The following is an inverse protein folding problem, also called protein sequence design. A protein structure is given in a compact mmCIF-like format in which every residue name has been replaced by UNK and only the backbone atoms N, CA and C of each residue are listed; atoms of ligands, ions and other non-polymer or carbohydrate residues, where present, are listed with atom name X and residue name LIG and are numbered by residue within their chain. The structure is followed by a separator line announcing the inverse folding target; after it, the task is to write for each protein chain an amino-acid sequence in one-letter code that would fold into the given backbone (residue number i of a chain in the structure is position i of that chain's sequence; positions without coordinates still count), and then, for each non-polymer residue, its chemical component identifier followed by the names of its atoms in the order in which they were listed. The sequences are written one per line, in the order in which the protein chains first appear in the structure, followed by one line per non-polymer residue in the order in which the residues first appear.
data_IF_882960883377
#
_entry.id   IF_882960883377
#
_cell.length_a   1.000
_cell.length_b   1.000
_cell.length_c   1.000
_cell.angle_alpha   90.00
_cell.angle_beta   90.00
_cell.angle_gamma   90.00
#
_symmetry.space_group_name_H-M   'P 1'
#
loop_
_entity.id
_entity.type
_entity.pdbx_description
1 polymer ?
#
# COMPACT_ATOMS: atom_id res chain seq x y z
N UNK A 1 -23.91 -63.15 17.51
CA UNK A 1 -23.00 -62.02 17.24
C UNK A 1 -22.75 -62.08 18.64
N UNK A 2 -21.19 -61.75 19.00
CA UNK A 2 -20.80 -61.61 20.26
C UNK A 2 -20.23 -59.64 20.51
N UNK A 3 -20.73 -59.98 21.69
CA UNK A 3 -20.44 -57.86 21.84
C UNK A 3 -18.97 -57.64 21.78
N UNK A 4 -18.05 -58.55 21.78
CA UNK A 4 -16.90 -58.23 21.80
C UNK A 4 -16.26 -58.15 20.12
N UNK A 5 -17.32 -58.56 18.93
CA UNK A 5 -16.81 -58.67 17.78
C UNK A 5 -17.67 -57.04 17.46
N UNK A 6 -18.87 -56.74 17.95
CA UNK A 6 -19.06 -55.17 17.70
C UNK A 6 -18.06 -53.98 18.26
N UNK A 7 -17.87 -54.21 19.23
CA UNK A 7 -16.98 -53.52 19.86
C UNK A 7 -15.65 -53.33 19.36
N UNK A 8 -14.74 -54.34 18.80
CA UNK A 8 -14.24 -54.18 17.96
C UNK A 8 -14.17 -53.34 16.55
N UNK A 9 -15.23 -53.75 16.04
CA UNK A 9 -15.73 -52.95 14.73
C UNK A 9 -15.99 -51.10 14.63
N UNK A 10 -16.50 -51.32 15.75
CA UNK A 10 -16.49 -49.91 16.29
C UNK A 10 -15.46 -49.00 16.65
N UNK A 11 -14.04 -49.86 17.39
CA UNK A 11 -12.66 -48.96 17.59
C UNK A 11 -12.02 -49.22 16.69
N UNK A 12 -12.29 -49.83 14.88
CA UNK A 12 -11.49 -50.05 14.59
C UNK A 12 -12.15 -49.27 13.38
N UNK A 13 -13.38 -48.88 13.19
CA UNK A 13 -13.70 -47.40 12.36
C UNK A 13 -13.66 -46.15 13.38
N UNK A 14 -13.10 -45.95 14.20
CA UNK A 14 -12.86 -44.81 14.78
C UNK A 14 -11.29 -44.63 14.62
N UNK A 15 -10.39 -46.08 14.79
CA UNK A 15 -9.66 -45.64 14.41
C UNK A 15 -8.66 -45.03 12.90
N UNK A 16 -9.64 -45.64 12.06
CA UNK A 16 -9.44 -45.56 10.44
C UNK A 16 -10.27 -43.58 10.04
N UNK A 17 -10.96 -43.40 10.74
CA UNK A 17 -11.22 -42.36 11.25
C UNK A 17 -10.22 -41.23 11.43
N UNK A 18 -9.92 -41.56 12.64
CA UNK A 18 -8.84 -40.42 12.88
C UNK A 18 -7.57 -40.79 12.19
N UNK A 19 -6.89 -41.81 12.00
CA UNK A 19 -5.86 -41.58 10.49
C UNK A 19 -6.55 -40.77 9.30
N UNK A 20 -7.72 -41.40 8.96
CA UNK A 20 -8.02 -40.44 8.01
C UNK A 20 -8.07 -38.79 7.88
N UNK A 21 -8.39 -38.67 8.88
CA UNK A 21 -8.76 -37.32 9.45
C UNK A 21 -7.61 -36.20 9.52
N UNK A 22 -6.26 -36.82 10.18
CA UNK A 22 -4.73 -36.63 10.59
C UNK A 22 -4.37 -36.65 9.12
N UNK A 23 -4.71 -37.49 8.25
CA UNK A 23 -4.05 -37.41 6.61
C UNK A 23 -4.85 -36.39 6.05
N UNK A 24 -5.90 -35.95 6.30
CA UNK A 24 -7.14 -34.79 5.50
C UNK A 24 -5.74 -34.00 5.73
N UNK A 25 -6.02 -33.26 7.38
CA UNK A 25 -5.76 -32.49 8.04
C UNK A 25 -4.00 -32.23 7.29
N UNK A 26 -3.27 -32.71 7.40
CA UNK A 26 -1.69 -32.90 7.02
C UNK A 26 -1.75 -32.63 5.38
N UNK A 27 -2.75 -33.17 4.33
CA UNK A 27 -2.54 -33.02 3.52
C UNK A 27 -2.73 -31.40 2.66
N UNK A 28 -4.35 -30.54 3.73
CA UNK A 28 -4.37 -29.37 3.42
C UNK A 28 -3.62 -28.29 4.13
N UNK A 29 -3.03 -28.99 5.08
CA UNK A 29 -1.68 -28.42 5.70
C UNK A 29 -0.35 -27.90 4.45
N UNK A 30 -0.27 -28.80 3.98
CA UNK A 30 0.75 -28.66 3.01
C UNK A 30 0.50 -27.85 1.35
N UNK A 31 -1.02 -28.27 1.23
CA UNK A 31 -1.36 -27.60 -0.13
C UNK A 31 -1.48 -26.18 0.33
N UNK A 32 -1.92 -25.97 1.70
CA UNK A 32 -2.19 -24.18 2.01
C UNK A 32 -1.07 -23.63 1.93
N UNK A 33 0.05 -24.21 2.37
CA UNK A 33 1.63 -23.72 2.41
C UNK A 33 2.60 -23.66 0.76
N UNK A 34 1.89 -24.21 0.13
CA UNK A 34 2.16 -24.65 -1.21
C UNK A 34 1.86 -22.99 -2.10
N UNK A 35 0.62 -23.06 -1.67
CA UNK A 35 -0.48 -21.98 -2.17
C UNK A 35 0.13 -20.57 -1.78
N UNK A 36 0.11 -20.59 -0.34
CA UNK A 36 0.94 -18.94 -0.12
C UNK A 36 2.06 -18.99 -0.56
N UNK A 37 3.48 -19.96 -1.01
CA UNK A 37 4.30 -19.47 -1.50
C UNK A 37 4.48 -19.14 -2.86
N UNK A 38 3.49 -19.61 -3.67
CA UNK A 38 3.06 -19.58 -5.11
C UNK A 38 2.32 -18.32 -5.35
N UNK A 39 1.95 -17.58 -4.56
CA UNK A 39 1.17 -16.50 -4.18
C UNK A 39 2.00 -15.31 -4.52
N UNK A 40 2.76 -16.21 -2.92
CA UNK A 40 3.79 -14.76 -2.10
C UNK A 40 5.21 -14.30 -3.53
N UNK A 41 5.39 -15.49 -4.13
CA UNK A 41 6.42 -15.71 -5.11
C UNK A 41 6.07 -14.90 -6.37
N UNK A 42 4.91 -14.98 -6.71
CA UNK A 42 3.97 -14.36 -8.04
C UNK A 42 3.93 -12.85 -7.42
N UNK A 43 3.46 -12.13 -6.66
CA UNK A 43 3.66 -10.86 -5.92
C UNK A 43 5.06 -10.55 -5.82
N UNK A 44 5.53 -11.12 -5.45
CA UNK A 44 6.95 -10.21 -5.18
C UNK A 44 7.11 -9.93 -6.12
N UNK A 45 7.82 -10.81 -7.27
CA UNK A 45 7.99 -10.87 -9.03
C UNK A 45 7.39 -9.50 -9.53
N UNK A 46 5.77 -9.92 -9.67
CA UNK A 46 4.87 -8.29 -10.10
C UNK A 46 5.46 -7.23 -9.13
N UNK A 47 5.71 -7.11 -8.16
CA UNK A 47 5.81 -6.18 -7.05
C UNK A 47 7.28 -5.22 -7.65
N UNK A 48 8.24 -5.93 -7.57
CA UNK A 48 9.76 -5.91 -8.03
C UNK A 48 9.30 -5.38 -9.53
N UNK A 49 8.54 -6.09 -10.68
CA UNK A 49 8.09 -4.73 -12.05
C UNK A 49 7.60 -3.41 -11.66
N UNK A 50 6.24 -3.37 -10.65
CA UNK A 50 5.57 -2.07 -10.56
C UNK A 50 7.22 -1.17 -10.30
N UNK A 51 7.89 -1.49 -9.10
CA UNK A 51 9.21 -1.15 -8.42
C UNK A 51 10.29 -0.74 -9.64
N UNK A 52 10.42 -1.57 -10.77
CA UNK A 52 11.60 -0.99 -11.69
C UNK A 52 10.07 0.21 -12.19
N UNK A 53 9.27 -0.22 -13.04
CA UNK A 53 8.25 1.02 -13.76
C UNK A 53 8.11 2.52 -13.26
N UNK A 54 7.81 2.20 -11.75
CA UNK A 54 7.00 3.96 -11.58
C UNK A 54 8.51 4.82 -11.72
N UNK A 55 9.93 4.72 -11.58
CA UNK A 55 10.90 5.42 -11.32
C UNK A 55 11.03 5.74 -12.86
N UNK A 56 11.35 4.63 -13.75
CA UNK A 56 11.57 4.99 -15.04
C UNK A 56 10.83 5.83 -16.14
N UNK A 57 9.39 5.26 -15.57
CA UNK A 57 7.99 6.13 -16.44
C UNK A 57 8.22 7.95 -15.82
N UNK A 58 8.68 8.04 -14.73
CA UNK A 58 8.29 9.16 -14.36
C UNK A 58 9.72 10.09 -14.91
N UNK A 59 10.77 9.58 -14.82
CA UNK A 59 12.33 9.99 -15.68
C UNK A 59 11.74 10.41 -17.14
N UNK A 60 11.34 9.09 -17.90
CA UNK A 60 11.30 9.14 -19.09
C UNK A 60 10.16 10.37 -19.11
N UNK A 61 8.90 11.12 -18.88
CA UNK A 61 8.18 12.09 -18.87
C UNK A 61 9.06 12.95 -18.90
N UNK A 62 9.10 13.39 -17.83
CA UNK A 62 10.24 14.32 -17.43
C UNK A 62 11.54 14.35 -18.01
N UNK A 63 12.58 13.51 -18.53
CA UNK A 63 13.48 13.58 -19.38
C UNK A 63 13.25 14.50 -20.75
N UNK A 64 11.99 13.35 -21.17
CA UNK A 64 11.70 14.23 -22.86
C UNK A 64 10.67 15.88 -23.29
N UNK A 65 10.26 16.15 -21.24
CA UNK A 65 9.06 17.34 -21.56
C UNK A 65 9.82 18.74 -21.11
N UNK A 66 10.71 18.16 -19.84
CA UNK A 66 11.24 19.27 -18.94
C UNK A 66 9.97 19.76 -17.80
N UNK A 67 8.67 19.37 -18.21
CA UNK A 67 7.83 19.32 -17.28
C UNK A 67 7.52 18.62 -16.21
N UNK A 68 7.11 19.09 -14.79
CA UNK A 68 6.94 18.47 -13.67
C UNK A 68 5.12 18.55 -13.67
N UNK A 69 4.67 19.31 -14.31
CA UNK A 69 3.13 18.77 -14.44
C UNK A 69 2.61 17.87 -15.89
N UNK A 70 3.34 17.81 -16.88
CA UNK A 70 3.20 16.70 -17.71
C UNK A 70 3.31 14.99 -17.33
N UNK A 71 4.67 15.66 -15.91
CA UNK A 71 4.65 13.66 -15.77
C UNK A 71 3.86 14.13 -14.01
N UNK A 72 2.92 14.67 -13.99
CA UNK A 72 1.90 14.42 -13.07
C UNK A 72 0.65 13.45 -13.27
N UNK A 73 0.36 14.19 -14.98
CA UNK A 73 -0.96 13.40 -15.36
C UNK A 73 -0.38 11.71 -15.52
N UNK A 74 0.80 11.30 -15.07
CA UNK A 74 1.06 10.24 -15.14
C UNK A 74 0.19 9.61 -13.41
N UNK A 75 0.00 10.10 -12.61
CA UNK A 75 -0.24 10.11 -11.43
C UNK A 75 -1.68 10.10 -11.12
N UNK A 76 -2.28 11.33 -12.37
CA UNK A 76 -4.06 11.76 -12.00
C UNK A 76 -4.48 10.21 -12.64
N UNK A 77 -3.93 9.95 -13.83
CA UNK A 77 -4.50 8.47 -14.79
C UNK A 77 -4.70 7.25 -13.43
N UNK A 78 -3.48 7.30 -12.90
CA UNK A 78 -3.72 6.06 -12.17
C UNK A 78 -4.33 5.94 -11.32
N UNK A 79 -4.99 7.48 -10.63
CA UNK A 79 -5.53 7.48 -9.37
C UNK A 79 -6.91 7.47 -9.38
N UNK A 80 -7.54 8.29 -11.02
CA UNK A 80 -9.04 8.24 -11.36
C UNK A 80 -9.68 6.77 -10.94
N UNK A 81 -8.67 5.51 -12.15
CA UNK A 81 -9.73 4.84 -11.91
C UNK A 81 -10.11 4.26 -10.68
N UNK A 82 -9.42 3.59 -9.49
CA UNK A 82 -9.41 3.31 -8.85
C UNK A 82 -10.85 4.41 -7.80
N UNK A 83 -10.49 5.18 -7.85
CA UNK A 83 -11.19 6.55 -7.06
C UNK A 83 -12.69 6.57 -7.58
N UNK A 84 -12.95 6.27 -8.26
CA UNK A 84 -14.13 6.43 -8.86
C UNK A 84 -14.90 4.90 -9.33
N UNK A 85 -14.37 3.97 -9.93
CA UNK A 85 -14.76 2.60 -10.36
C UNK A 85 -14.26 1.63 -8.65
N UNK A 86 -13.67 1.76 -8.05
CA UNK A 86 -13.36 1.20 -7.25
C UNK A 86 -14.29 0.67 -6.44
N UNK A 87 -15.49 1.64 -5.84
CA UNK A 87 -16.53 0.94 -4.97
C UNK A 87 -17.36 0.09 -5.87
N UNK A 88 -17.61 -0.06 -7.03
CA UNK A 88 -18.68 -0.70 -7.84
C UNK A 88 -17.88 -1.55 -8.02
N UNK A 89 -16.70 -1.77 -8.60
CA UNK A 89 -15.85 -3.17 -8.82
C UNK A 89 -15.78 -4.21 -7.34
N UNK A 90 -15.37 -3.27 -6.37
CA UNK A 90 -15.56 -4.16 -4.92
C UNK A 90 -16.62 -4.88 -5.05
N UNK A 91 -17.91 -4.49 -4.77
CA UNK A 91 -19.13 -5.47 -4.98
C UNK A 91 -19.59 -6.44 -5.88
N UNK A 92 -18.68 -5.96 -7.20
CA UNK A 92 -18.74 -7.46 -8.24
C UNK A 92 -17.84 -8.52 -7.52
N UNK A 93 -16.85 -7.94 -7.28
CA UNK A 93 -15.64 -8.74 -6.51
C UNK A 93 -16.38 -9.92 -5.98
N UNK A 94 -16.46 -9.33 -4.78
CA UNK A 94 -17.21 -9.94 -3.74
C UNK A 94 -18.27 -11.04 -3.93
N UNK A 95 -19.14 -11.08 -5.06
CA UNK A 95 -19.80 -12.18 -5.83
C UNK A 95 -19.26 -12.71 -6.41
N UNK A 96 -18.31 -13.00 -6.74
CA UNK A 96 -17.61 -13.67 -7.67
C UNK A 96 -16.57 -14.71 -6.36
N UNK A 97 -16.98 -16.09 -6.10
CA UNK A 97 -16.15 -17.38 -5.64
C UNK A 97 -14.71 -17.19 -6.28
N UNK A 98 -13.80 -17.45 -4.97
CA UNK A 98 -12.45 -17.68 -4.67
C UNK A 98 -11.26 -17.96 -5.80
N UNK A 99 -12.21 -18.79 -6.60
CA UNK A 99 -11.72 -19.21 -7.95
C UNK A 99 -11.58 -18.73 -8.73
N UNK A 100 -12.61 -17.78 -9.22
CA UNK A 100 -13.16 -16.85 -10.39
C UNK A 100 -12.19 -15.73 -9.69
N UNK A 101 -11.81 -15.22 -8.43
CA UNK A 101 -10.69 -14.08 -8.29
C UNK A 101 -9.56 -14.35 -8.71
N UNK A 102 -9.22 -15.57 -8.45
CA UNK A 102 -8.23 -15.80 -8.76
C UNK A 102 -7.63 -16.00 -10.00
N UNK A 103 -8.79 -16.66 -11.24
CA UNK A 103 -9.10 -16.52 -12.66
C UNK A 103 -8.84 -14.86 -12.91
N UNK A 104 -9.25 -13.98 -12.45
CA UNK A 104 -9.19 -13.02 -12.40
C UNK A 104 -8.08 -11.90 -12.12
N UNK A 105 -7.36 -12.31 -11.46
CA UNK A 105 -6.35 -11.85 -10.83
C UNK A 105 -5.46 -12.57 -12.52
N UNK A 106 -5.35 -13.97 -12.54
CA UNK A 106 -4.58 -13.70 -13.68
C UNK A 106 -4.53 -14.04 -14.99
N UNK A 107 -5.95 -13.40 -15.49
CA UNK A 107 -6.12 -12.47 -16.35
C UNK A 107 -5.77 -11.15 -16.27
N UNK A 108 -5.81 -10.54 -15.27
CA UNK A 108 -5.20 -9.14 -15.24
C UNK A 108 -3.50 -9.02 -15.50
N UNK A 109 -3.10 -9.78 -14.67
CA UNK A 109 -1.40 -10.03 -14.76
C UNK A 109 -1.30 -10.45 -16.63
N UNK A 110 -1.70 -11.55 -17.04
CA UNK A 110 -1.77 -11.33 -18.68
C UNK A 110 -2.02 -10.33 -19.21
N UNK A 111 -3.52 -9.42 -19.02
CA UNK A 111 -3.47 -8.43 -19.71
C UNK A 111 -2.47 -6.85 -19.29
N UNK A 112 -1.74 -6.79 -18.11
CA UNK A 112 -1.04 -5.90 -17.60
C UNK A 112 0.53 -6.05 -18.61
N UNK A 113 0.68 -7.76 -18.69
CA UNK A 113 2.02 -7.91 -19.53
C UNK A 113 1.87 -7.47 -20.96
N UNK A 114 0.92 -7.73 -20.84
CA UNK A 114 0.82 -7.33 -22.71
C UNK A 114 0.55 -6.17 -23.67
N UNK A 115 -0.33 -5.24 -22.11
CA UNK A 115 -0.09 -3.83 -22.56
C UNK A 115 1.23 -3.27 -22.55
N UNK A 116 2.14 -3.48 -21.79
CA UNK A 116 3.24 -3.35 -21.12
C UNK A 116 4.34 -3.41 -22.46
N UNK A 117 4.28 -4.97 -22.51
CA UNK A 117 5.05 -5.64 -23.63
C UNK A 117 4.65 -4.46 -25.08
N UNK A 118 3.63 -3.76 -25.06
CA UNK A 118 3.53 -3.25 -26.41
C UNK A 118 3.96 -1.54 -26.07
N UNK A 119 3.48 -1.53 -25.21
CA UNK A 119 4.18 0.00 -24.31
C UNK A 119 5.74 -0.17 -25.28
N UNK A 120 6.74 -1.39 -24.49
CA UNK A 120 7.97 -1.54 -24.45
C UNK A 120 8.25 -1.37 -25.95
N UNK A 121 7.72 -1.96 -26.60
CA UNK A 121 7.68 -2.04 -28.32
C UNK A 121 8.04 -0.96 -28.82
N UNK A 122 6.87 0.39 -28.53
CA UNK A 122 6.59 1.74 -28.93
C UNK A 122 7.88 2.27 -28.63
N UNK A 123 8.69 2.12 -27.48
CA UNK A 123 9.34 2.97 -26.83
C UNK A 123 11.12 2.67 -27.81
N UNK A 124 11.10 1.12 -27.99
CA UNK A 124 12.47 0.70 -28.65
C UNK A 124 12.43 1.22 -30.02
N UNK A 125 10.72 1.17 -31.11
CA UNK A 125 11.26 1.25 -32.22
C UNK A 125 11.09 2.92 -32.20
N UNK A 126 11.02 3.90 -31.25
CA UNK A 126 11.16 5.14 -30.90
C UNK A 126 9.86 5.86 -31.26
N UNK A 127 8.45 5.15 -31.29
CA UNK A 127 7.06 5.74 -31.81
C UNK A 127 6.21 6.12 -30.44
N UNK A 128 7.07 5.72 -29.38
CA UNK A 128 6.11 6.54 -27.80
C UNK A 128 6.33 7.83 -28.26
N UNK A 129 4.94 7.85 -27.96
CA UNK A 129 4.58 9.42 -27.81
C UNK A 129 3.91 9.60 -26.55
N UNK A 130 3.83 10.82 -26.04
CA UNK A 130 3.24 11.02 -24.61
C UNK A 130 1.97 11.01 -24.93
N UNK A 131 0.50 10.85 -26.10
CA UNK A 131 -0.47 10.51 -25.96
C UNK A 131 -0.67 9.26 -25.74
N UNK A 132 0.14 8.53 -26.57
CA UNK A 132 0.13 6.76 -26.52
C UNK A 132 0.54 6.87 -25.14
N UNK A 133 1.87 6.73 -24.54
CA UNK A 133 2.48 6.72 -23.18
C UNK A 133 0.98 6.82 -21.97
N UNK A 134 0.47 8.17 -22.03
CA UNK A 134 -0.84 7.81 -21.11
C UNK A 134 -2.27 7.26 -21.16
N UNK A 135 -2.87 7.10 -22.56
CA UNK A 135 -3.52 6.12 -22.79
C UNK A 135 -2.72 4.49 -22.20
N UNK A 136 -1.74 4.50 -22.84
CA UNK A 136 -1.38 3.15 -21.88
C UNK A 136 -1.20 2.99 -20.59
N UNK A 137 -0.94 3.79 -20.09
CA UNK A 137 -0.84 4.58 -18.64
C UNK A 137 -2.26 4.01 -17.90
N UNK A 138 -3.48 4.74 -18.27
CA UNK A 138 -4.77 4.57 -18.17
C UNK A 138 -5.19 3.28 -18.07
N UNK A 139 -5.02 2.26 -19.40
CA UNK A 139 -5.68 1.24 -19.53
C UNK A 139 -4.86 0.27 -18.42
N UNK A 140 -3.51 0.39 -18.21
CA UNK A 140 -2.52 -0.84 -17.20
C UNK A 140 -3.54 -0.14 -15.94
N UNK A 141 -3.84 1.10 -15.30
CA UNK A 141 -4.49 1.62 -14.31
C UNK A 141 -5.46 1.16 -13.88
N UNK A 142 -6.78 0.94 -14.87
CA UNK A 142 -8.15 0.25 -15.45
C UNK A 142 -7.86 -1.13 -14.88
N UNK A 143 -6.85 -1.68 -15.77
CA UNK A 143 -6.79 -3.49 -15.30
C UNK A 143 -5.87 -3.83 -13.77
N UNK A 144 -5.40 -2.84 -13.26
CA UNK A 144 -4.82 -3.26 -11.74
C UNK A 144 -5.84 -2.60 -10.71
N UNK A 145 -6.67 -1.85 -11.21
CA UNK A 145 -8.06 -1.61 -10.04
C UNK A 145 -8.32 -3.22 -9.16
N UNK A 146 -9.01 -4.00 -10.16
CA UNK A 146 -9.58 -4.57 -9.45
C UNK A 146 -8.57 -5.80 -8.73
N UNK A 147 -7.26 -5.55 -9.08
CA UNK A 147 -6.51 -6.82 -8.54
C UNK A 147 -6.30 -6.79 -6.99
N UNK A 148 -6.02 -5.42 -6.11
CA UNK A 148 -6.02 -5.42 -4.85
C UNK A 148 -7.27 -5.96 -4.01
N UNK A 149 -8.61 -5.43 -4.47
CA UNK A 149 -9.79 -6.41 -3.46
C UNK A 149 -9.92 -7.63 -3.85
N UNK A 150 -9.34 -8.49 -5.17
CA UNK A 150 -9.29 -9.67 -5.47
C UNK A 150 -8.38 -10.36 -4.21
N UNK A 151 -7.24 -9.47 -4.31
CA UNK A 151 -6.39 -10.74 -3.68
C UNK A 151 -6.75 -10.82 -2.22
N UNK A 152 -7.18 -9.69 -1.64
CA UNK A 152 -7.23 -9.10 -0.07
C UNK A 152 -8.46 -10.17 0.51
N UNK A 153 -9.30 -10.62 -0.66
CA UNK A 153 -10.63 -11.51 -0.70
C UNK A 153 -10.27 -13.13 -0.64
N UNK A 154 -8.83 -13.53 -1.67
CA UNK A 154 -8.40 -14.39 -2.10
C UNK A 154 -7.88 -15.04 -0.91
N UNK A 155 -6.77 -14.30 0.21
CA UNK A 155 -5.83 -14.99 0.75
C UNK A 155 -6.56 -15.26 2.26
N UNK A 156 -7.70 -15.20 2.70
CA UNK A 156 -8.88 -15.87 3.47
C UNK A 156 -8.76 -17.15 3.07
N UNK A 157 -9.51 -17.64 1.92
CA UNK A 157 -9.15 -19.36 1.14
C UNK A 157 -8.16 -19.94 1.05
N UNK A 158 -7.11 -19.47 1.22
CA UNK A 158 -5.96 -20.12 1.50
C UNK A 158 -5.34 -20.14 2.43
N UNK A 159 -5.94 -19.98 4.06
CA UNK A 159 -4.75 -20.51 4.52
C UNK A 159 -5.98 -20.07 5.65
N UNK A 160 -5.77 -20.94 7.19
CA UNK A 160 -6.78 -21.12 8.40
C UNK A 160 -6.49 -19.80 8.74
N UNK A 161 -7.35 -19.22 9.34
CA UNK A 161 -7.91 -18.24 10.27
C UNK A 161 -6.50 -17.68 11.28
N UNK A 162 -6.10 -18.74 12.13
CA UNK A 162 -4.58 -18.65 12.82
C UNK A 162 -3.77 -18.17 12.53
N UNK A 163 -3.22 -18.32 10.76
CA UNK A 163 -2.63 -18.23 9.75
C UNK A 163 -2.75 -16.57 8.87
N UNK A 164 -3.80 -15.88 9.54
CA UNK A 164 -4.05 -15.15 8.42
C UNK A 164 -3.02 -13.85 8.67
N UNK A 165 -2.88 -13.32 9.63
CA UNK A 165 -2.08 -12.09 9.98
C UNK A 165 -0.58 -12.68 9.63
N UNK A 166 0.07 -13.94 9.60
CA UNK A 166 0.93 -14.04 8.76
C UNK A 166 1.41 -13.61 7.32
N UNK A 167 0.34 -14.38 6.74
CA UNK A 167 0.15 -14.34 5.40
C UNK A 167 0.00 -13.11 5.00
N UNK A 168 -1.27 -12.39 5.54
CA UNK A 168 -0.91 -10.76 5.21
C UNK A 168 0.10 -10.35 4.95
N UNK A 169 0.70 -10.48 6.23
CA UNK A 169 2.31 -9.74 6.51
C UNK A 169 3.40 -10.20 5.44
N UNK A 170 3.36 -11.26 5.31
CA UNK A 170 3.96 -11.97 3.77
C UNK A 170 3.81 -11.03 2.71
N UNK A 171 2.28 -11.53 1.92
CA UNK A 171 2.17 -10.40 0.99
C UNK A 171 2.28 -9.14 1.24
N UNK A 172 2.50 -8.44 2.50
CA UNK A 172 2.34 -6.93 2.28
C UNK A 172 4.28 -6.76 2.41
N UNK A 173 4.90 -7.76 2.65
CA UNK A 173 6.68 -7.27 2.57
C UNK A 173 6.96 -7.41 1.24
N UNK A 174 6.40 -8.03 0.22
CA UNK A 174 6.78 -8.25 -1.17
C UNK A 174 6.45 -6.72 -1.57
N UNK A 175 5.77 -5.93 -1.56
CA UNK A 175 5.77 -4.03 -2.07
C UNK A 175 6.82 -3.34 -1.17
N UNK A 176 6.68 -3.24 -0.30
CA UNK A 176 8.06 -3.25 0.25
C UNK A 176 9.48 -3.28 -0.24
N UNK A 177 9.86 -4.83 -0.73
CA UNK A 177 10.92 -5.54 -1.35
C UNK A 177 10.87 -4.65 -3.04
N UNK A 178 9.99 -4.70 -3.45
CA UNK A 178 9.67 -3.99 -4.59
C UNK A 178 9.68 -2.31 -4.94
N UNK A 179 10.13 -1.81 -3.74
CA UNK A 179 9.98 -0.54 -3.66
C UNK A 179 11.72 0.02 -2.82
N UNK A 180 11.99 -0.87 -2.53
CA UNK A 180 13.66 -0.90 -2.02
C UNK A 180 14.37 -1.47 -3.12
N UNK A 181 13.97 -2.49 -3.95
CA UNK A 181 15.12 -3.02 -5.20
C UNK A 181 14.63 -2.43 -6.04
N UNK A 182 13.05 -2.22 -6.64
CA UNK A 182 13.05 -2.10 -8.29
C UNK A 182 13.42 -0.70 -8.35
N UNK A 183 14.16 0.26 -7.65
CA UNK A 183 14.26 1.59 -8.28
C UNK A 183 15.96 1.81 -8.40
N UNK A 184 16.31 1.01 -8.07
CA UNK A 184 17.60 0.94 -8.30
C UNK A 184 18.21 -0.03 -9.52
N UNK A 185 17.31 -1.40 -10.05
CA UNK A 185 17.61 -1.98 -10.67
C UNK A 185 17.26 -0.99 -12.01
N UNK A 186 16.08 -0.29 -11.91
CA UNK A 186 15.85 0.48 -13.17
C UNK A 186 16.22 1.52 -13.32
N UNK A 187 16.97 2.47 -12.50
CA UNK A 187 18.05 3.63 -12.78
C UNK A 187 18.95 3.01 -13.80
N UNK A 188 19.20 1.99 -13.18
CA UNK A 188 20.54 1.65 -13.69
C UNK A 188 20.27 1.21 -15.38
N UNK A 189 19.07 0.33 -15.68
CA UNK A 189 18.24 -0.18 -16.56
C UNK A 189 18.47 1.06 -17.34
N UNK A 190 17.76 2.09 -16.93
CA UNK A 190 17.26 3.37 -18.12
C UNK A 190 18.66 4.30 -17.97
N UNK A 191 19.28 3.53 -17.57
CA UNK A 191 20.96 4.44 -17.94
C UNK A 191 21.46 4.09 -19.07
N UNK A 192 21.69 2.46 -19.17
CA UNK A 192 22.36 1.63 -19.88
C UNK A 192 21.45 1.01 -21.03
N UNK A 193 20.14 1.10 -20.88
CA UNK A 193 19.58 0.38 -22.17
C UNK A 193 18.09 1.06 -22.17
N UNK A 194 17.93 2.15 -21.41
CA UNK A 194 16.77 2.89 -21.66
C UNK A 194 15.67 2.41 -21.42
N UNK A 195 14.31 3.31 -21.31
CA UNK A 195 13.67 2.71 -20.90
C UNK A 195 12.43 1.86 -21.22
N UNK A 196 12.45 1.50 -22.67
CA UNK A 196 12.02 0.18 -23.24
C UNK A 196 11.82 -1.07 -22.54
N UNK A 197 13.49 -0.88 -21.87
CA UNK A 197 14.13 -2.40 -21.48
C UNK A 197 13.08 -2.50 -20.28
N UNK A 198 13.24 -1.73 -19.11
CA UNK A 198 12.34 -1.59 -18.02
C UNK A 198 11.07 -2.07 -17.84
N UNK A 199 10.17 -1.24 -19.51
CA UNK A 199 9.06 -1.34 -19.75
C UNK A 199 8.38 -3.43 -20.03
N UNK A 200 9.64 -3.48 -20.55
CA UNK A 200 9.84 -5.32 -21.28
C UNK A 200 10.27 -6.28 -19.95
N UNK A 201 11.21 -5.52 -18.66
CA UNK A 201 11.34 -6.24 -17.81
C UNK A 201 10.39 -6.66 -17.01
N UNK A 202 9.16 -5.26 -16.57
CA UNK A 202 7.88 -5.24 -16.20
C UNK A 202 7.16 -6.15 -16.69
N UNK A 203 6.56 -5.78 -17.99
CA UNK A 203 6.06 -6.85 -18.77
C UNK A 203 6.22 -8.20 -18.53
N UNK A 204 7.42 -8.67 -18.39
CA UNK A 204 8.09 -10.37 -17.72
C UNK A 204 7.49 -10.56 -16.80
N UNK A 205 7.69 -10.09 -15.58
CA UNK A 205 7.13 -10.16 -14.18
C UNK A 205 5.73 -10.52 -14.24
N UNK A 206 5.02 -9.21 -14.57
CA UNK A 206 3.90 -9.78 -15.13
C UNK A 206 3.13 -11.28 -15.61
N UNK A 207 3.51 -11.66 -16.41
CA UNK A 207 3.62 -12.88 -17.17
C UNK A 207 4.10 -14.00 -16.26
N UNK A 208 5.10 -13.53 -15.64
CA UNK A 208 5.43 -14.73 -14.26
C UNK A 208 4.94 -15.05 -13.30
N UNK A 209 4.20 -14.09 -12.94
CA UNK A 209 3.56 -13.49 -11.43
C UNK A 209 1.93 -14.36 -12.35
N UNK A 210 1.85 -14.01 -13.57
CA UNK A 210 0.73 -15.06 -13.68
C UNK A 210 0.96 -16.67 -13.83
N UNK A 211 1.84 -16.90 -14.54
CA UNK A 211 2.06 -18.18 -14.38
C UNK A 211 2.34 -18.50 -12.04
N UNK A 212 3.19 -17.62 -11.63
CA UNK A 212 3.26 -18.76 -10.40
C UNK A 212 1.55 -18.92 -10.06
N UNK A 213 0.67 -17.84 -10.45
CA UNK A 213 -0.65 -18.37 -9.78
C UNK A 213 -1.53 -19.35 -10.51
N UNK A 214 -0.76 -20.16 -11.40
CA UNK A 214 -2.03 -20.85 -12.11
C UNK A 214 -1.66 -22.69 -11.48
N UNK A 215 -0.88 -22.73 -10.75
CA UNK A 215 -1.13 -24.00 -10.06
C UNK A 215 -2.06 -23.87 -8.77
N UNK A 216 -2.60 -22.49 -8.47
CA UNK A 216 -2.90 -21.87 -7.16
C UNK A 216 -4.17 -22.62 -6.97
N UNK A 217 -4.72 -24.04 -6.14
CA UNK A 217 -6.06 -24.66 -5.90
C UNK A 217 -6.71 -24.09 -4.66
N UNK A 218 -8.22 -23.71 -4.61
CA UNK A 218 -8.57 -22.49 -3.60
C UNK A 218 -9.62 -23.76 -3.20
N UNK A 219 -9.68 -24.08 -1.79
CA UNK A 219 -11.03 -24.60 -1.77
C UNK A 219 -12.39 -23.83 -1.40
N UNK A 220 -13.31 -24.42 -2.55
CA UNK A 220 -14.95 -23.71 -2.58
C UNK A 220 -15.46 -23.22 -1.75
N UNK A 221 -15.18 -24.30 -0.60
CA UNK A 221 -16.04 -24.48 0.61
C UNK A 221 -15.39 -23.22 1.37
N UNK A 222 -14.98 -22.46 1.69
CA UNK A 222 -14.80 -21.21 2.16
C UNK A 222 -15.81 -20.21 2.36
N UNK A 223 -16.26 -20.27 3.55
CA UNK A 223 -17.74 -19.62 3.75
C UNK A 223 -17.47 -17.54 2.90
N UNK A 224 -18.40 -17.68 2.00
CA UNK A 224 -18.88 -16.51 1.37
C UNK A 224 -18.67 -15.37 2.38
N UNK A 225 -17.33 -14.53 2.52
CA UNK A 225 -17.75 -13.05 3.58
C UNK A 225 -18.93 -12.73 3.21
N UNK A 226 -19.26 -12.62 4.88
CA UNK A 226 -20.96 -12.37 5.31
C UNK A 226 -21.37 -10.89 4.33
N UNK A 227 -22.06 -11.64 4.07
CA UNK A 227 -23.07 -10.22 3.55
C UNK A 227 -23.49 -9.36 4.09
N UNK A 228 -22.97 -8.25 4.25
CA UNK A 228 -23.19 -6.90 5.11
C UNK A 228 -24.24 -6.28 3.56
N UNK A 229 -25.68 -6.91 3.44
CA UNK A 229 -26.57 -6.34 2.60
C UNK A 229 -26.91 -5.20 3.49
N UNK A 230 -26.36 -3.96 3.21
CA UNK A 230 -27.02 -2.66 3.30
C UNK A 230 -27.71 -2.54 2.22
N UNK A 231 -29.32 -2.48 1.84
CA UNK A 231 -29.76 -2.22 1.09
C UNK A 231 -29.96 -0.33 0.43
N UNK A 232 -29.01 -0.01 0.81
CA UNK A 232 -28.73 1.24 0.36
C UNK A 232 -27.52 1.42 -0.67
N UNK A 233 -27.88 1.94 -1.94
CA UNK A 233 -26.95 2.09 -2.96
C UNK A 233 -25.39 2.81 -2.31
N UNK A 234 -24.78 2.44 -2.93
CA UNK A 234 -22.81 2.73 -2.68
C UNK A 234 -23.01 4.57 -2.42
N UNK A 235 -23.71 5.31 -3.01
CA UNK A 235 -23.80 6.44 -2.67
C UNK A 235 -24.57 7.28 -1.40
N UNK A 236 -25.44 6.28 -0.49
CA UNK A 236 -25.84 6.71 0.53
C UNK A 236 -25.06 5.62 1.52
N UNK A 237 -24.25 4.78 1.00
CA UNK A 237 -23.02 4.16 2.52
C UNK A 237 -21.83 5.22 2.22
N UNK A 238 -21.57 6.11 1.43
CA UNK A 238 -20.78 7.35 1.56
C UNK A 238 -20.74 8.20 1.93
N UNK A 239 -22.05 8.60 1.81
CA UNK A 239 -22.52 9.77 2.01
C UNK A 239 -22.72 9.57 4.13
N UNK A 240 -23.28 8.34 4.18
CA UNK A 240 -23.00 8.03 5.23
C UNK A 240 -21.57 7.73 6.36
N UNK A 241 -20.67 7.16 5.43
CA UNK A 241 -19.39 7.29 6.02
C UNK A 241 -19.05 9.11 6.04
N UNK A 242 -18.93 9.60 5.49
CA UNK A 242 -18.77 11.34 4.99
C UNK A 242 -19.33 11.71 6.55
N UNK A 243 -20.42 11.76 6.75
CA UNK A 243 -21.53 12.41 7.83
C UNK A 243 -20.45 11.47 9.15
N UNK A 244 -19.93 10.11 9.03
CA UNK A 244 -19.61 9.44 10.51
C UNK A 244 -18.12 10.70 10.53
N UNK A 245 -17.70 10.72 9.69
CA UNK A 245 -16.25 10.98 9.81
C UNK A 245 -16.33 12.62 10.06
N UNK A 246 -17.05 13.30 9.44
CA UNK A 246 -17.38 14.98 8.91
C UNK A 246 -18.02 15.69 9.91
N UNK A 247 -18.89 14.86 11.10
CA UNK A 247 -19.86 15.23 12.04
C UNK A 247 -20.14 14.58 13.09
N UNK A 248 -20.00 13.09 13.26
CA UNK A 248 -20.73 12.47 14.74
C UNK A 248 -19.22 12.09 15.10
N UNK A 249 -18.00 12.38 14.37
CA UNK A 249 -16.65 12.11 14.81
C UNK A 249 -15.54 12.62 14.86
N UNK A 250 -15.43 13.66 15.60
CA UNK A 250 -14.44 14.62 15.98
C UNK A 250 -12.70 14.30 15.35
N UNK A 251 -12.81 13.58 16.12
CA UNK A 251 -11.41 12.91 16.14
C UNK A 251 -10.91 12.32 14.93
N UNK A 252 -11.98 11.84 14.71
CA UNK A 252 -11.48 10.39 13.65
C UNK A 252 -11.40 11.24 12.22
N UNK A 253 -12.12 12.77 12.20
CA UNK A 253 -11.54 13.77 11.30
C UNK A 253 -10.76 14.46 11.31
N UNK A 254 -9.89 14.89 12.63
CA UNK A 254 -8.92 15.74 12.78
C UNK A 254 -7.72 14.94 12.31
N UNK A 255 -7.57 13.34 13.03
CA UNK A 255 -6.57 12.57 12.38
C UNK A 255 -6.75 12.21 10.93
N UNK A 256 -7.80 11.78 10.16
CA UNK A 256 -7.86 12.40 8.69
C UNK A 256 -7.58 13.08 7.99
N UNK A 257 -8.03 14.34 8.66
CA UNK A 257 -7.18 15.97 8.41
C UNK A 257 -5.81 15.61 7.97
N UNK A 258 -4.74 14.96 9.41
CA UNK A 258 -3.75 15.60 9.55
C UNK A 258 -3.03 14.40 8.16
N UNK A 259 -3.77 12.73 8.17
CA UNK A 259 -3.42 12.01 7.35
C UNK A 259 -3.27 12.58 5.67
N UNK A 260 -4.29 13.17 5.39
CA UNK A 260 -4.65 13.93 4.19
C UNK A 260 -3.38 15.38 4.05
N UNK A 261 -3.02 16.00 4.87
CA UNK A 261 -2.16 16.93 4.67
C UNK A 261 -0.72 15.94 4.52
N UNK A 262 -0.46 14.82 5.55
CA UNK A 262 0.77 14.15 5.28
C UNK A 262 0.85 13.72 3.83
N UNK A 263 -0.52 13.22 3.57
CA UNK A 263 -0.23 12.53 2.27
C UNK A 263 -0.23 13.43 0.86
N UNK A 264 -0.75 14.47 0.80
CA UNK A 264 -0.29 16.05 0.15
C UNK A 264 1.06 15.82 -0.16
N UNK A 265 1.86 16.18 0.37
CA UNK A 265 3.09 16.47 1.08
C UNK A 265 4.10 15.31 0.42
N UNK A 266 3.84 14.23 1.09
CA UNK A 266 4.49 12.95 0.52
C UNK A 266 4.54 12.86 -0.64
N UNK A 267 3.41 12.96 -1.34
CA UNK A 267 2.96 12.21 -2.87
C UNK A 267 3.93 13.38 -4.18
N UNK A 268 3.69 15.08 -3.43
CA UNK A 268 4.53 15.73 -4.02
C UNK A 268 5.87 15.53 -4.36
N UNK A 269 6.61 15.10 -3.03
CA UNK A 269 7.95 14.54 -3.20
C UNK A 269 8.08 13.82 -3.98
N UNK A 270 7.04 12.51 -4.10
CA UNK A 270 7.75 11.51 -4.57
C UNK A 270 7.64 12.37 -6.21
N UNK A 271 6.71 12.68 -6.81
CA UNK A 271 7.27 13.48 -7.84
C UNK A 271 7.77 14.40 -8.40
N UNK A 272 8.47 14.74 -7.82
CA UNK A 272 9.65 15.76 -7.49
C UNK A 272 11.18 15.51 -7.34
N UNK A 273 11.20 14.21 -7.42
CA UNK A 273 12.40 13.11 -7.34
C UNK A 273 13.01 13.55 -8.65
N UNK A 274 11.99 13.09 -9.55
CA UNK A 274 13.21 13.41 -11.10
C UNK A 274 13.58 14.80 -10.97
N UNK A 275 12.91 15.86 -10.74
CA UNK A 275 13.36 17.48 -11.20
C UNK A 275 14.83 17.42 -9.96
N UNK A 276 14.48 16.73 -8.92
CA UNK A 276 15.67 16.96 -7.76
C UNK A 276 16.40 16.11 -8.49
N UNK A 277 16.85 15.49 -9.17
CA UNK A 277 17.52 14.55 -9.51
C UNK A 277 18.09 15.73 -10.57
N UNK A 278 17.66 15.86 -11.71
CA UNK A 278 18.30 16.20 -12.45
C UNK A 278 18.72 17.43 -12.67
N UNK A 279 17.73 18.80 -11.93
CA UNK A 279 17.69 20.34 -11.86
C UNK A 279 18.95 20.11 -10.76
N UNK A 280 18.54 19.72 -9.46
CA UNK A 280 19.28 19.67 -8.24
C UNK A 280 20.97 19.40 -7.98
N UNK A 281 20.58 18.10 -8.25
CA UNK A 281 21.96 17.15 -7.88
C UNK A 281 22.62 16.65 -9.76
N UNK A 282 22.23 17.50 -10.57
CA UNK A 282 23.01 16.99 -12.10
C UNK A 282 22.89 15.83 -12.43
N UNK A 283 22.06 14.73 -11.72
CA UNK A 283 22.33 13.24 -11.76
C UNK A 283 21.39 13.19 -12.99
N UNK A 284 21.94 11.51 -13.69
CA UNK A 284 20.75 11.12 -14.50
C UNK A 284 19.90 9.70 -13.54
N UNK A 285 19.38 9.19 -14.67
CA UNK A 285 18.48 8.03 -14.09
C UNK A 285 18.86 7.22 -12.66
N UNK A 286 19.89 6.88 -13.07
CA UNK A 286 21.12 5.78 -11.78
C UNK A 286 20.99 6.34 -10.50
N UNK A 287 20.65 8.20 -10.70
CA UNK A 287 20.83 8.71 -9.08
C UNK A 287 19.36 9.12 -8.69
N UNK A 288 18.55 8.75 -10.01
CA UNK A 288 16.71 8.59 -8.84
C UNK A 288 16.68 7.29 -8.49
N UNK A 289 17.25 6.40 -9.43
CA UNK A 289 17.37 5.13 -8.57
C UNK A 289 17.50 4.61 -7.35
N UNK A 290 19.02 4.85 -7.29
CA UNK A 290 19.59 4.85 -5.81
C UNK A 290 18.98 5.76 -5.17
N UNK A 291 18.47 7.20 -5.61
CA UNK A 291 17.63 8.32 -4.56
C UNK A 291 16.22 7.71 -4.04
N UNK A 292 15.33 6.97 -4.63
CA UNK A 292 14.25 6.16 -4.17
C UNK A 292 14.78 5.04 -3.80
N UNK A 293 15.51 4.18 -4.19
CA UNK A 293 15.97 2.94 -3.20
C UNK A 293 16.41 3.64 -1.95
N UNK A 294 16.91 4.59 -1.02
CA UNK A 294 17.30 5.07 -0.06
C UNK A 294 16.10 5.46 0.58
N UNK A 295 15.14 6.18 0.29
CA UNK A 295 13.56 6.24 0.33
C UNK A 295 13.46 5.23 1.00
N UNK A 296 13.51 3.86 0.66
CA UNK A 296 13.01 2.62 0.80
C UNK A 296 13.95 2.03 2.09
N UNK A 297 14.96 2.31 1.99
CA UNK A 297 15.88 1.74 3.11
C UNK A 297 15.11 2.55 4.31
N UNK A 298 15.35 4.13 4.45
CA UNK A 298 14.58 4.57 5.97
C UNK A 298 13.21 4.08 6.30
N UNK A 299 12.35 3.83 5.17
CA UNK A 299 11.18 2.91 5.55
C UNK A 299 11.27 1.87 6.18
N UNK A 300 12.20 0.44 5.31
CA UNK A 300 12.33 -0.43 6.31
C UNK A 300 12.86 -0.20 7.77
N UNK A 301 14.21 0.40 7.53
CA UNK A 301 14.85 0.87 9.22
C UNK A 301 14.09 1.71 9.60
N UNK A 302 12.55 2.11 9.91
CA UNK A 302 11.80 2.38 10.71
C UNK A 302 10.98 1.89 10.80
N UNK A 303 10.73 0.66 10.19
CA UNK A 303 9.41 -0.42 10.28
C UNK A 303 9.84 -0.99 11.09
N UNK A 304 11.58 -1.86 11.26
CA UNK A 304 12.20 -2.81 11.59
C UNK A 304 11.91 -2.39 13.75
N UNK A 305 12.47 -0.67 13.64
CA UNK A 305 12.50 0.03 14.41
C UNK A 305 10.72 0.13 15.43
N UNK A 306 10.30 0.14 15.16
CA UNK A 306 8.71 0.16 15.19
C UNK A 306 8.63 -1.03 15.58
N UNK A 307 8.47 -2.94 15.08
CA UNK A 307 8.38 -3.84 15.58
C UNK A 307 9.06 -3.89 16.66
N UNK A 308 10.60 -3.74 16.86
CA UNK A 308 11.14 -3.77 18.35
C UNK A 308 10.63 -2.96 19.32
N UNK A 309 10.12 -1.88 19.36
CA UNK A 309 9.18 -0.61 20.46
C UNK A 309 7.54 -1.33 21.00
N UNK A 310 7.55 -2.52 20.56
CA UNK A 310 5.74 -2.99 20.42
C UNK A 310 5.41 -2.40 22.15
N UNK A 311 5.75 -2.19 23.16
CA UNK A 311 5.19 -1.66 24.66
C UNK A 311 4.67 -0.19 23.99
N UNK A 312 4.56 0.17 23.22
CA UNK A 312 4.30 2.17 23.59
C UNK A 312 2.71 2.30 23.35
N UNK A 313 2.33 3.14 24.49
CA UNK A 313 0.99 3.51 24.57
C UNK A 313 0.49 4.45 23.45
N UNK A 314 -0.72 4.68 23.40
CA UNK A 314 -2.07 5.62 22.53
C UNK A 314 -0.86 7.02 22.54
N UNK A 315 -0.64 7.19 23.51
CA UNK A 315 0.11 8.91 23.69
C UNK A 315 1.53 8.68 22.44
N UNK A 316 2.37 7.38 23.01
CA UNK A 316 3.61 7.31 22.20
C UNK A 316 2.93 7.49 20.40
N UNK A 317 2.16 6.66 20.50
CA UNK A 317 1.86 6.92 18.98
C UNK A 317 1.64 8.39 18.59
N UNK A 318 1.19 8.73 18.99
CA UNK A 318 0.38 9.88 18.40
C UNK A 318 1.48 11.20 18.84
N UNK A 319 2.08 11.19 19.31
CA UNK A 319 3.53 12.14 19.24
C UNK A 319 4.31 11.91 18.20
N UNK A 320 4.50 10.05 17.95
CA UNK A 320 5.36 10.10 16.55
C UNK A 320 4.77 10.53 15.50
N UNK A 321 3.35 10.36 15.55
CA UNK A 321 2.24 10.80 14.17
C UNK A 321 2.50 12.17 13.82
N UNK A 322 2.88 12.96 15.42
CA UNK A 322 3.27 14.41 14.69
C UNK A 322 4.88 15.07 14.45
N UNK A 323 5.53 14.00 15.58
CA UNK A 323 6.93 13.90 14.88
C UNK A 323 7.32 13.84 13.41
N UNK A 324 6.66 12.82 13.11
CA UNK A 324 7.38 12.20 11.81
C UNK A 324 7.37 13.21 10.84
N UNK A 325 6.15 14.14 10.82
CA UNK A 325 5.78 14.82 9.22
C UNK A 325 6.69 16.01 9.43
N UNK A 326 7.63 16.90 11.25
CA UNK A 326 8.22 17.49 11.55
C UNK A 326 9.73 17.54 10.80
N UNK A 327 10.07 15.98 11.09
CA UNK A 327 11.47 15.36 10.81
C UNK A 327 11.65 15.75 9.43
N UNK A 328 10.65 14.91 8.55
CA UNK A 328 10.33 14.59 7.29
C UNK A 328 10.59 15.92 6.41
N UNK A 329 9.82 16.98 7.10
CA UNK A 329 9.38 18.43 6.57
C UNK A 329 10.92 18.91 6.24
N UNK A 330 11.44 19.17 7.50
CA UNK A 330 12.91 19.60 8.15
C UNK A 330 13.96 19.12 6.81
N UNK A 331 13.77 17.84 6.77
CA UNK A 331 14.81 16.75 5.86
C UNK A 331 14.87 17.51 4.51
N UNK A 332 13.17 17.64 3.99
CA UNK A 332 13.19 18.27 2.54
C UNK A 332 13.62 19.59 2.37
N UNK A 333 13.23 20.46 3.67
CA UNK A 333 14.02 21.47 3.71
C UNK A 333 15.40 21.52 2.91
N UNK A 334 16.02 20.58 4.08
CA UNK A 334 17.44 20.02 4.09
C UNK A 334 17.79 20.24 2.55
N UNK A 335 16.82 18.86 1.63
CA UNK A 335 17.41 19.26 0.73
C UNK A 335 17.08 19.89 -0.15
N UNK A 336 16.47 20.99 -0.20
CA UNK A 336 16.71 22.17 -1.04
C UNK A 336 18.13 23.00 -1.38
N UNK A 337 18.97 22.47 -0.23
CA UNK A 337 20.15 23.33 0.36
C UNK A 337 20.97 22.09 0.03
N UNK A 338 21.18 21.29 -0.78
CA UNK A 338 21.85 20.27 -0.83
C UNK A 338 22.37 20.06 -2.03
N UNK A 339 23.55 20.08 -2.42
CA UNK A 339 23.94 19.82 -4.37
C UNK A 339 24.92 18.43 -4.00
N UNK A 340 24.87 17.99 -2.93
CA UNK A 340 26.26 16.52 -2.43
C UNK A 340 25.06 15.46 -2.77
N UNK A 341 24.83 14.56 -3.75
CA UNK A 341 24.51 13.39 -3.78
C UNK A 341 24.48 12.63 -2.41
N UNK A 342 25.80 12.27 -1.66
CA UNK A 342 25.85 11.79 -0.74
C UNK A 342 24.81 11.91 0.70
N UNK A 343 24.62 13.47 0.97
CA UNK A 343 23.94 14.41 2.00
C UNK A 343 22.63 14.23 0.94
N UNK A 344 22.45 14.07 0.06
CA UNK A 344 20.65 14.05 -0.18
C UNK A 344 20.32 12.83 0.16
N UNK A 345 21.27 11.41 0.22
CA UNK A 345 20.84 10.31 0.10
C UNK A 345 20.51 10.22 1.78
N UNK A 346 21.38 10.95 2.73
CA UNK A 346 21.01 10.78 4.18
C UNK A 346 20.15 11.58 4.66
N UNK A 347 19.69 12.57 4.07
CA UNK A 347 18.37 13.00 3.94
C UNK A 347 17.08 12.00 3.20
N UNK A 348 17.41 11.89 2.45
CA UNK A 348 16.18 10.58 1.90
C UNK A 348 15.78 9.58 2.81
N UNK A 349 17.30 9.35 3.21
CA UNK A 349 16.88 8.36 4.22
C UNK A 349 16.37 8.40 5.28
N UNK A 350 16.21 9.93 6.38
CA UNK A 350 15.18 10.65 6.97
C UNK A 350 14.18 10.54 6.21
N UNK A 351 13.72 11.08 5.40
CA UNK A 351 12.35 11.23 4.89
C UNK A 351 11.55 10.09 4.75
N UNK A 352 12.29 9.03 4.33
CA UNK A 352 11.66 7.59 4.08
C UNK A 352 11.39 6.94 5.31
N UNK A 353 12.33 7.26 6.56
CA UNK A 353 11.95 7.06 7.96
C UNK A 353 10.28 7.48 8.44
N UNK A 354 10.48 9.15 8.21
CA UNK A 354 9.65 9.28 8.60
C UNK A 354 8.25 9.26 8.05
N UNK A 355 8.31 8.47 6.44
CA UNK A 355 6.84 8.05 5.95
C UNK A 355 6.35 6.87 6.71
N UNK A 356 7.51 6.24 6.86
CA UNK A 356 6.74 4.74 7.24
C UNK A 356 6.33 4.96 8.96
N UNK A 357 6.25 5.94 9.78
CA UNK A 357 6.20 6.54 11.02
C UNK A 357 4.14 6.81 10.57
N UNK A 358 4.04 7.65 9.71
CA UNK A 358 2.51 8.56 10.10
C UNK A 358 1.24 7.58 9.75
N UNK A 359 1.68 6.91 8.27
CA UNK A 359 0.68 6.30 8.02
C UNK A 359 -0.47 5.29 8.08
N UNK A 360 1.17 3.90 8.83
CA UNK A 360 0.74 3.00 9.55
C UNK A 360 -0.32 2.83 11.13
N UNK A 361 0.44 4.50 11.79
CA UNK A 361 -0.49 4.86 13.22
C UNK A 361 -1.19 5.39 12.62
N UNK A 362 -1.71 6.12 12.02
CA UNK A 362 -2.63 6.84 11.56
C UNK A 362 -4.15 5.62 11.41
N UNK A 363 -3.41 4.86 10.47
CA UNK A 363 -4.54 3.39 10.45
C UNK A 363 -4.96 2.60 11.96
N UNK A 364 -3.74 2.51 12.21
CA UNK A 364 -3.76 2.08 13.28
C UNK A 364 -4.83 2.43 14.40
N UNK A 365 -4.71 3.68 14.71
CA UNK A 365 -5.83 4.88 15.28
C UNK A 365 -7.21 4.36 14.85
N UNK A 366 -7.13 4.97 13.61
CA UNK A 366 -8.61 4.86 13.11
C UNK A 366 -9.15 3.39 13.33
N UNK A 367 -8.60 2.79 13.08
CA UNK A 367 -8.89 1.15 13.69
C UNK A 367 -9.25 0.67 14.95
N UNK A 368 -8.15 0.99 16.19
CA UNK A 368 -8.58 1.08 17.72
C UNK A 368 -9.76 2.05 17.91
N UNK A 369 -10.53 3.42 17.04
CA UNK A 369 -10.79 4.42 17.99
C UNK A 369 -12.34 4.10 16.99
N UNK A 370 -12.95 3.58 15.95
CA UNK A 370 -13.50 3.84 15.41
C UNK A 370 -14.29 2.37 15.94
N UNK A 371 -15.33 2.66 16.11
CA UNK A 371 -16.37 2.01 16.53
C UNK A 371 -16.34 0.12 15.13
N UNK A 372 -17.00 -0.62 15.82
CA UNK A 372 -16.72 -2.07 14.95
C UNK A 372 -17.63 -2.20 13.51
N UNK A 373 -18.60 -1.34 13.98
CA UNK A 373 -19.48 -1.28 12.83
C UNK A 373 -19.40 -0.24 11.70
N UNK A 374 -18.56 0.78 12.30
CA UNK A 374 -18.31 1.53 11.21
C UNK A 374 -16.81 1.98 11.03
N UNK A 375 -16.40 0.77 11.48
CA UNK A 375 -14.58 1.06 10.91
C UNK A 375 -14.39 1.08 9.90
N UNK A 376 -14.97 0.13 9.35
CA UNK A 376 -14.71 -0.35 7.87
C UNK A 376 -14.76 1.37 6.89
N UNK A 377 -16.22 1.78 7.17
CA UNK A 377 -16.74 2.95 6.43
C UNK A 377 -15.36 4.53 6.89
N UNK A 378 -15.36 4.40 8.14
CA UNK A 378 -14.04 5.14 8.17
C UNK A 378 -12.79 4.91 7.53
N UNK A 379 -12.50 4.12 6.98
CA UNK A 379 -11.15 3.96 6.86
C UNK A 379 -11.57 3.69 5.14
N UNK A 380 -12.39 3.67 4.90
CA UNK A 380 -12.85 3.64 2.90
C UNK A 380 -12.94 5.10 2.94
N UNK A 381 -13.38 6.24 3.64
CA UNK A 381 -13.44 7.49 3.84
C UNK A 381 -12.16 8.11 3.64
N UNK A 382 -11.03 7.93 4.64
CA UNK A 382 -10.12 7.70 5.29
C UNK A 382 -8.75 7.97 3.66
N UNK A 383 -8.95 6.49 3.27
CA UNK A 383 -8.37 6.38 1.94
C UNK A 383 -8.95 7.02 0.93
N UNK A 384 -10.33 7.53 0.41
CA UNK A 384 -10.81 8.59 -0.48
C UNK A 384 -9.99 9.87 -0.17
N UNK A 385 -10.09 10.51 0.97
CA UNK A 385 -9.72 11.69 1.55
C UNK A 385 -8.19 11.36 0.94
N UNK A 386 -7.15 10.33 1.41
CA UNK A 386 -5.83 10.77 0.93
C UNK A 386 -5.89 10.59 -0.53
N UNK A 387 -6.49 9.17 -0.85
CA UNK A 387 -6.38 10.07 -3.03
C UNK A 387 -6.46 10.95 -3.54
N UNK A 388 -7.00 11.53 -2.70
CA UNK A 388 -7.87 13.42 -3.63
C UNK A 388 -6.72 14.02 -3.12
N UNK A 389 -5.79 14.12 -1.89
CA UNK A 389 -4.68 14.63 -1.41
C UNK A 389 -3.68 14.49 -2.10
N UNK A 390 -3.53 13.29 -2.56
CA UNK A 390 -2.25 12.57 -3.26
C UNK A 390 -2.40 13.17 -4.30
N UNK A 391 -3.68 13.45 -5.17
CA UNK A 391 -3.93 14.32 -6.41
C UNK A 391 -3.61 15.42 -6.11
N UNK A 392 -3.84 16.05 -5.17
CA UNK A 392 -3.52 17.48 -5.08
C UNK A 392 -2.42 17.85 -4.78
N UNK A 393 -1.44 17.21 -4.21
CA UNK A 393 -0.42 17.31 -3.65
C UNK A 393 0.49 17.04 -4.78
N UNK A 394 0.30 16.10 -5.55
CA UNK A 394 1.81 15.94 -7.13
C UNK A 394 1.51 16.88 -8.02
N UNK A 395 -0.18 17.33 -8.13
CA UNK A 395 -0.26 18.71 -9.08
C UNK A 395 0.47 19.65 -8.39
N UNK A 396 -0.22 20.29 -7.65
CA UNK A 396 0.36 21.77 -6.64
C UNK A 396 1.70 22.18 -6.96
N UNK A 397 2.79 20.97 -6.26
CA UNK A 397 4.07 20.89 -5.97
C UNK A 397 4.45 21.03 -7.47
N UNK A 398 4.29 19.92 -8.40
CA UNK A 398 4.71 20.14 -9.43
C UNK A 398 4.71 21.04 -10.28
N UNK A 399 3.30 21.99 -10.09
CA UNK A 399 3.00 23.38 -10.76
C UNK A 399 4.11 23.84 -10.54
N UNK A 400 4.92 24.16 -8.70
CA UNK A 400 5.06 24.97 -8.14
C UNK A 400 6.54 24.84 -8.86
N UNK A 401 7.00 23.20 -8.81
CA UNK A 401 8.27 23.50 -9.67
C UNK A 401 8.48 23.94 -10.80
N UNK A 402 7.47 23.44 -11.94
CA UNK A 402 7.61 24.58 -13.10
C UNK A 402 7.33 26.08 -13.45
N UNK A 403 6.76 26.29 -12.44
CA UNK A 403 6.91 28.02 -12.22
C UNK A 403 7.85 28.69 -11.27
N UNK A 404 7.85 28.02 -10.02
CA UNK A 404 8.49 28.71 -8.77
C UNK A 404 10.46 28.30 -9.08
N UNK A 405 10.17 26.92 -9.64
CA UNK A 405 11.50 26.29 -9.78
C UNK A 405 11.57 25.29 -8.32
N UNK A 406 12.51 24.16 -8.64
CA UNK A 406 12.80 23.13 -7.89
C UNK A 406 12.76 23.33 -6.78
N UNK A 407 13.82 24.05 -6.11
CA UNK A 407 14.14 24.25 -4.48
C UNK A 407 13.06 24.97 -3.99
N UNK A 408 12.66 26.31 -4.73
CA UNK A 408 11.24 26.66 -3.42
C UNK A 408 10.49 26.13 -3.75
N UNK A 409 9.65 25.01 -4.73
CA UNK A 409 8.84 24.14 -4.71
C UNK A 409 8.91 22.98 -3.41
N UNK A 410 10.19 22.76 -3.02
CA UNK A 410 11.08 21.68 -1.97
C UNK A 410 10.73 22.52 -0.92
N UNK A 411 11.14 23.59 -1.00
CA UNK A 411 10.97 24.53 0.83
C UNK A 411 9.76 24.56 0.67
N UNK A 412 8.44 24.83 0.07
CA UNK A 412 7.19 25.06 0.12
C UNK A 412 6.35 23.78 0.67
N UNK A 413 7.18 22.82 -0.19
CA UNK A 413 6.82 21.27 0.38
C UNK A 413 7.02 21.33 1.74
N UNK A 414 7.90 21.05 2.29
CA UNK A 414 8.47 21.08 3.57
C UNK A 414 7.90 21.83 4.77
N UNK A 415 7.58 22.94 4.89
CA UNK A 415 6.71 23.75 5.47
C UNK A 415 5.65 23.19 5.49
N UNK A 416 4.97 22.95 4.42
CA UNK A 416 3.53 22.24 4.28
C UNK A 416 3.80 21.07 5.31
N UNK A 417 4.43 20.23 4.78
CA UNK A 417 4.79 18.82 5.98
C UNK A 417 5.52 19.07 7.40
N UNK A 418 5.79 20.06 7.92
CA UNK A 418 6.18 20.57 8.86
C UNK A 418 4.72 20.82 9.60
N UNK A 419 4.13 21.67 9.33
CA UNK A 419 2.57 21.80 9.50
C UNK A 419 1.79 21.55 9.78
N UNK A 420 1.42 19.88 8.75
CA UNK A 420 0.75 19.25 9.23
C UNK A 420 1.22 18.16 10.49
N UNK A 421 2.76 18.06 10.94
CA UNK A 421 3.13 17.51 12.09
C UNK A 421 2.33 18.64 13.67
N UNK A 422 2.84 19.89 13.00
CA UNK A 422 1.98 21.29 14.24
C UNK A 422 1.02 20.59 14.32
N UNK A 423 0.17 20.52 13.14
CA UNK A 423 -1.23 20.66 13.73
C UNK A 423 -1.61 19.01 14.72
N UNK A 424 -0.72 18.31 14.32
CA UNK A 424 -0.66 16.95 15.08
C UNK A 424 -0.39 16.96 16.51
N UNK A 425 0.71 18.18 16.74
CA UNK A 425 0.83 18.44 18.10
C UNK A 425 -0.07 19.45 18.74
N UNK A 426 -0.87 19.93 17.86
CA UNK A 426 -2.02 21.03 18.62
C UNK A 426 -3.41 20.00 19.10
N UNK A 427 -3.35 18.93 18.17
CA UNK A 427 -4.77 18.09 17.89
C UNK A 427 -4.62 17.30 19.42
N UNK A 428 -2.71 16.57 19.34
CA UNK A 428 -2.56 15.60 20.90
C UNK A 428 -2.50 16.17 22.30
N UNK A 429 -2.68 17.66 22.19
CA UNK A 429 -2.75 18.52 23.71
C UNK A 429 -3.99 18.70 23.70
N UNK A 430 -5.23 18.96 23.33
CA UNK A 430 -6.03 19.83 23.39
C UNK A 430 -6.73 18.47 23.94
N UNK A 431 -7.56 19.03 25.24
CA UNK A 431 -8.37 18.82 26.37
C UNK A 431 -9.15 17.62 26.00
N UNK A 432 -9.92 17.95 24.91
CA UNK A 432 -10.77 17.45 24.58
C UNK A 432 -10.04 16.16 23.93
N UNK A 433 -9.32 15.76 23.67
CA UNK A 433 -8.54 14.92 23.26
C UNK A 433 -8.04 14.15 24.16
N UNK A 434 -7.22 14.62 25.26
CA UNK A 434 -7.40 13.66 26.61
C UNK A 434 -8.41 12.94 27.45
N UNK A 435 -9.42 13.92 27.24
CA UNK A 435 -10.65 13.50 27.83
C UNK A 435 -11.13 12.21 27.04
N UNK A 436 -10.99 12.32 26.09
CA UNK A 436 -11.55 11.15 25.73
C UNK A 436 -10.98 9.77 25.41
N UNK A 437 -9.16 9.92 25.41
CA UNK A 437 -8.32 9.20 25.51
C UNK A 437 -8.76 7.78 27.19
N UNK A 438 -8.70 8.95 28.27
CA UNK A 438 -8.78 8.59 29.53
C UNK A 438 -10.14 7.75 30.19
N UNK A 439 -11.52 8.53 29.36
CA UNK A 439 -12.83 7.59 29.28
C UNK A 439 -12.21 6.28 28.89
N UNK A 440 -11.72 6.00 27.54
CA UNK A 440 -11.83 4.34 26.91
C UNK A 440 -10.85 4.04 27.40
N UNK A 441 -9.82 4.33 28.45
CA UNK A 441 -8.80 3.57 28.99
C UNK A 441 -9.38 2.76 30.42
N UNK A 442 -10.14 3.04 30.90
CA UNK A 442 -11.33 3.03 31.87
C UNK A 442 -12.93 1.83 31.61
N UNK A 443 -12.36 2.23 30.43
CA UNK A 443 -13.46 0.90 29.75
C UNK A 443 -12.89 -0.65 29.06
N UNK A 444 -11.70 -0.72 29.54
CA UNK A 444 -10.78 -1.98 29.35
C UNK A 444 -10.20 -2.36 30.84
N UNK A 445 -10.79 -2.62 31.72
CA UNK A 445 -10.44 -3.14 32.78
C UNK A 445 -9.48 -4.27 32.30
N UNK A 446 -8.47 -4.12 32.53
CA UNK A 446 -6.72 -4.66 32.91
C UNK A 446 -7.29 -6.11 33.59
N UNK A 447 -7.20 -7.14 33.22
CA UNK A 447 -7.28 -8.45 34.14
C UNK A 447 -6.38 -8.17 35.12
N UNK A 448 -7.11 -7.27 36.13
CA UNK A 448 -5.93 -7.75 37.46
C UNK A 448 -6.25 -9.43 38.37
N UNK A 449 -5.05 -10.06 37.79
CA UNK A 449 -4.93 -11.07 38.51
C UNK A 449 -5.24 -11.15 39.55
N UNK A 450 -6.38 -11.63 40.19
CA UNK A 450 -6.61 -12.41 41.35
C UNK A 450 -5.48 -13.53 42.11
N UNK A 451 -4.57 -13.02 42.72
CA UNK A 451 -3.60 -13.39 43.43
C UNK A 451 -4.64 -13.81 45.12
N UNK A 452 -5.59 -14.78 44.70
CA UNK A 452 -6.23 -14.96 45.92
C UNK A 452 -5.16 -15.76 46.69
N UNK A 453 -4.80 -15.28 48.02
CA UNK A 453 -4.21 -15.70 49.21
C UNK A 453 -5.41 -16.27 49.61
N UNK A 454 -5.28 -17.85 49.60
CA UNK A 454 -5.59 -18.72 50.91
C UNK A 454 -4.97 -20.40 50.67
#
# INVERSE_FOLDING_TARGET
MSLVSLLRATFQGLRDDERTQGTLEVSEQLSSKRNVRWLWTGELISQLGDGLNRPAILWFVYDLTGSAVKMTFIGVLQTIPPLVLGPVIGVYLDRLSADWKLRVMISLDLARGALLAWLATLSILGMLTLPTLYTFVFLIALAAMPYGPALNSTIPSLVQASRLTAANAAIQSTATLGLLCGPAISGATVAFLGVGYVLYANAATFLLAAFCKMPIRVNSEAPSPIRSGTSGGWINELAAGFRLVFVEQRIIFRVALLGALFTLASTGFIFLLPIITKNILSGGPMFLGVIWSALGLGMIFMSVLLMSSARRTLIDHLLLISAGPVIEGLAIVGLAAVDSLVAALGLVIVIGAGTALVMPMITAFIQVTAPQETRARALTIFGTITMVSAMAGMTAFSWAADHLGSRIALVVLGVVQMMAGVIGVMFTQSSEFQTNLASRSDDHPSSKSDTGTT
#
